data_IF_265559106071
#
_entry.id   IF_265559106071
#
_cell.length_a   1.000
_cell.length_b   1.000
_cell.length_c   1.000
_cell.angle_alpha   90.00
_cell.angle_beta   90.00
_cell.angle_gamma   90.00
#
_symmetry.space_group_name_H-M   'P 1'
#
loop_
_entity.id
_entity.type
_entity.pdbx_description
1 polymer ?
#
# COMPACT_ATOMS: atom_id res chain seq x y z
N UNK A 1 55.69 -34.33 42.16
CA UNK A 1 55.08 -33.03 42.01
C UNK A 1 53.59 -32.87 41.92
N UNK A 2 52.81 -32.85 43.02
CA UNK A 2 51.36 -32.09 42.81
C UNK A 2 50.52 -33.05 42.30
N UNK A 3 49.60 -34.08 43.22
CA UNK A 3 47.97 -34.00 43.14
C UNK A 3 47.26 -32.45 43.18
N UNK A 4 46.15 -31.97 42.49
CA UNK A 4 45.03 -31.52 42.66
C UNK A 4 44.61 -31.53 41.57
N UNK A 5 43.31 -31.88 41.52
CA UNK A 5 41.90 -32.06 42.04
C UNK A 5 41.32 -30.48 42.35
N UNK A 6 40.43 -29.85 41.55
CA UNK A 6 39.26 -29.59 42.07
C UNK A 6 39.08 -28.80 41.46
N UNK A 7 37.43 -29.25 40.77
CA UNK A 7 35.65 -28.39 41.37
C UNK A 7 35.45 -27.30 40.10
N UNK A 8 34.20 -27.68 39.48
CA UNK A 8 33.07 -26.72 39.72
C UNK A 8 32.75 -25.19 38.99
N UNK A 9 31.80 -25.67 37.82
CA UNK A 9 30.49 -24.59 37.59
C UNK A 9 31.21 -23.35 37.97
N UNK A 10 30.99 -22.12 37.10
CA UNK A 10 30.63 -21.11 36.89
C UNK A 10 29.75 -20.87 35.93
N UNK A 11 28.54 -20.62 36.33
CA UNK A 11 27.67 -20.04 35.50
C UNK A 11 28.00 -18.55 35.08
N UNK A 12 27.75 -18.03 33.82
CA UNK A 12 28.23 -17.00 33.09
C UNK A 12 26.39 -16.01 32.98
N UNK A 13 26.68 -15.64 34.45
CA UNK A 13 25.04 -15.08 34.47
C UNK A 13 25.12 -13.50 34.31
N UNK A 14 24.53 -13.25 33.24
CA UNK A 14 24.16 -12.00 32.45
C UNK A 14 23.43 -11.07 33.52
N UNK A 15 23.80 -10.46 34.54
CA UNK A 15 23.04 -9.43 34.96
C UNK A 15 22.91 -8.23 34.56
N UNK A 16 21.44 -8.03 34.08
CA UNK A 16 21.39 -6.88 33.56
C UNK A 16 21.39 -5.68 35.08
N UNK A 17 21.56 -4.28 34.97
CA UNK A 17 21.90 -3.35 35.36
C UNK A 17 20.35 -2.98 35.45
N UNK A 18 19.70 -2.90 36.80
CA UNK A 18 18.16 -2.32 36.97
C UNK A 18 18.70 -0.89 37.56
N UNK A 19 17.88 0.21 37.08
CA UNK A 19 17.62 1.36 37.31
C UNK A 19 18.84 2.22 37.25
N UNK A 20 18.90 3.35 36.38
CA UNK A 20 18.66 4.70 36.84
C UNK A 20 17.35 5.45 36.05
N UNK A 21 16.39 6.31 37.11
CA UNK A 21 15.62 6.50 36.51
C UNK A 21 15.33 7.66 36.33
N UNK A 22 15.79 8.11 34.95
CA UNK A 22 15.76 9.23 34.34
C UNK A 22 14.35 10.22 34.41
N UNK A 23 13.98 10.47 35.81
CA UNK A 23 13.20 11.42 35.85
C UNK A 23 13.33 13.03 34.97
N UNK A 24 13.20 13.25 33.59
CA UNK A 24 13.14 14.18 32.92
C UNK A 24 12.31 14.96 33.38
N UNK A 25 12.17 16.36 33.53
CA UNK A 25 11.29 17.44 34.28
C UNK A 25 10.28 17.66 33.27
N UNK A 26 9.02 17.78 33.58
CA UNK A 26 7.68 18.66 32.78
C UNK A 26 8.71 20.14 32.76
N UNK A 27 8.05 20.43 31.46
CA UNK A 27 8.69 21.61 31.27
C UNK A 27 8.77 21.83 29.75
N UNK A 28 7.88 22.47 29.25
CA UNK A 28 7.21 23.35 28.12
C UNK A 28 7.87 23.32 26.77
N UNK A 29 6.79 22.62 26.17
CA UNK A 29 6.34 22.54 23.97
C UNK A 29 5.21 23.22 24.09
N UNK A 30 5.55 24.56 24.62
CA UNK A 30 3.98 24.91 24.25
C UNK A 30 4.18 24.92 22.66
N UNK A 31 2.81 24.69 22.33
CA UNK A 31 2.60 25.26 20.48
C UNK A 31 3.04 24.93 19.07
N UNK A 32 2.73 23.81 18.76
CA UNK A 32 1.62 23.44 17.44
C UNK A 32 0.44 23.30 17.52
N UNK A 33 0.42 24.22 16.81
CA UNK A 33 -0.80 24.23 15.99
C UNK A 33 -1.32 23.16 15.73
N UNK A 34 -2.68 22.85 15.72
CA UNK A 34 -4.14 22.51 14.89
C UNK A 34 -3.41 20.72 14.60
N UNK A 35 -3.44 20.06 15.88
CA UNK A 35 -3.98 18.35 15.91
C UNK A 35 -5.63 18.91 15.28
N UNK A 36 -5.39 18.63 13.83
CA UNK A 36 -6.65 19.01 13.17
C UNK A 36 -7.18 17.37 12.95
N UNK A 37 -7.57 17.03 13.87
CA UNK A 37 -8.61 15.89 14.01
C UNK A 37 -9.63 15.90 13.46
N UNK A 38 -9.71 16.50 12.36
CA UNK A 38 -10.80 16.17 10.95
C UNK A 38 -10.57 15.04 10.96
N UNK A 39 -11.43 13.78 11.63
CA UNK A 39 -11.61 12.62 10.97
C UNK A 39 -12.32 13.28 9.58
N UNK A 40 -12.15 13.56 8.48
CA UNK A 40 -12.73 13.82 7.32
C UNK A 40 -13.69 12.44 7.25
N UNK A 41 -14.69 12.25 7.37
CA UNK A 41 -15.45 11.24 6.79
C UNK A 41 -14.96 11.48 5.34
N UNK A 42 -13.65 11.01 4.80
CA UNK A 42 -13.60 11.08 3.53
C UNK A 42 -14.51 10.45 2.50
N UNK A 43 -14.96 10.58 1.47
CA UNK A 43 -15.67 9.63 0.99
C UNK A 43 -15.01 9.05 -0.23
N UNK A 44 -15.19 7.41 -0.36
CA UNK A 44 -14.39 6.52 -0.74
C UNK A 44 -15.28 5.55 -1.57
N UNK A 45 -14.89 5.46 -3.16
CA UNK A 45 -15.13 4.40 -4.16
C UNK A 45 -14.28 2.81 -4.21
N UNK A 46 -15.58 2.20 -4.60
CA UNK A 46 -14.70 0.86 -4.89
C UNK A 46 -15.14 1.11 -6.65
N UNK A 47 -14.40 1.23 -7.53
CA UNK A 47 -14.30 0.83 -8.46
C UNK A 47 -13.87 -0.30 -9.43
N UNK A 48 -14.91 -0.77 -9.97
CA UNK A 48 -13.81 -1.92 -11.45
C UNK A 48 -13.88 -1.59 -12.28
N UNK A 49 -12.23 -2.07 -12.37
CA UNK A 49 -11.62 -1.44 -13.83
C UNK A 49 -10.25 -2.54 -13.63
N UNK A 50 -10.43 -3.40 -15.28
CA UNK A 50 -9.26 -4.38 -15.73
C UNK A 50 -9.82 -5.38 -14.78
N UNK A 51 -10.74 -5.82 -14.56
CA UNK A 51 -11.19 -6.76 -13.87
C UNK A 51 -11.05 -7.05 -12.58
N UNK A 52 -10.56 -5.59 -12.01
CA UNK A 52 -10.17 -5.84 -10.55
C UNK A 52 -11.11 -4.71 -9.71
N UNK A 53 -10.92 -4.94 -8.58
CA UNK A 53 -11.84 -4.14 -7.58
C UNK A 53 -10.89 -3.49 -7.23
N UNK A 54 -10.88 -2.07 -6.85
CA UNK A 54 -9.88 -0.86 -6.14
C UNK A 54 -10.47 0.33 -5.20
N UNK A 55 -10.15 0.07 -4.42
CA UNK A 55 -10.60 1.61 -3.15
C UNK A 55 -9.88 2.68 -3.78
N UNK A 56 -10.98 3.73 -3.74
CA UNK A 56 -10.25 4.60 -4.35
C UNK A 56 -10.89 6.08 -3.47
N UNK A 57 -9.85 7.07 -3.35
CA UNK A 57 -10.40 8.83 -2.17
C UNK A 57 -9.74 9.34 -3.36
N UNK A 58 -10.65 10.73 -3.35
CA UNK A 58 -10.16 11.99 -4.00
C UNK A 58 -9.44 12.41 -3.51
N UNK A 59 -8.09 12.53 -4.49
CA UNK A 59 -6.69 12.32 -4.38
C UNK A 59 -5.46 11.92 -4.61
N UNK A 60 -6.18 10.63 -4.38
CA UNK A 60 -5.58 9.16 -4.19
C UNK A 60 -5.21 8.99 -5.92
N UNK A 61 -4.06 8.61 -6.01
CA UNK A 61 -2.78 7.92 -7.45
C UNK A 61 -3.47 6.35 -7.24
N UNK A 62 -4.19 5.62 -8.36
CA UNK A 62 -4.17 4.06 -8.75
C UNK A 62 -3.18 4.11 -9.62
N UNK A 63 -2.84 2.46 -9.71
CA UNK A 63 -2.11 2.46 -10.92
C UNK A 63 -3.47 0.81 -11.77
N UNK A 64 -3.73 1.41 -12.80
CA UNK A 64 -4.81 0.41 -13.05
C UNK A 64 -4.13 0.25 -14.46
N UNK A 65 -4.72 -0.94 -15.08
CA UNK A 65 -4.57 -1.48 -16.84
C UNK A 65 -4.14 -0.61 -17.72
N UNK A 66 -3.39 -0.61 -18.68
CA UNK A 66 -3.66 -0.25 -19.92
C UNK A 66 -5.04 0.49 -20.07
N UNK A 67 -4.94 1.93 -20.37
CA UNK A 67 -6.02 2.64 -21.41
C UNK A 67 -5.73 3.52 -22.34
N UNK A 68 -6.59 2.84 -23.76
CA UNK A 68 -6.21 3.71 -25.10
C UNK A 68 -6.43 5.16 -24.68
N UNK A 69 -5.80 6.07 -23.93
CA UNK A 69 -5.61 7.39 -23.87
C UNK A 69 -4.71 7.82 -23.74
N UNK A 70 -4.59 9.54 -23.86
CA UNK A 70 -3.23 10.37 -23.69
C UNK A 70 -2.83 10.36 -22.27
N UNK A 71 -2.08 10.75 -21.80
CA UNK A 71 -1.34 11.12 -20.99
C UNK A 71 -1.69 13.32 -21.02
N UNK A 72 -2.85 13.33 -19.64
CA UNK A 72 -3.60 14.49 -19.23
C UNK A 72 -4.99 14.62 -19.56
N UNK A 73 -5.30 13.24 -20.48
CA UNK A 73 -6.51 13.42 -20.68
C UNK A 73 -7.64 12.90 -19.36
N UNK A 74 -9.07 12.89 -19.41
CA UNK A 74 -10.07 12.43 -18.19
C UNK A 74 -10.66 11.20 -18.79
N UNK A 75 -10.45 10.38 -18.03
CA UNK A 75 -11.20 9.33 -17.94
C UNK A 75 -12.65 9.10 -16.94
N UNK A 76 -13.66 8.79 -17.02
CA UNK A 76 -14.75 8.40 -16.62
C UNK A 76 -14.83 7.10 -16.29
N UNK A 77 -15.35 6.63 -14.97
CA UNK A 77 -15.57 5.32 -14.74
C UNK A 77 -16.78 5.05 -13.93
N UNK A 78 -17.68 4.50 -15.02
CA UNK A 78 -18.81 4.46 -14.63
C UNK A 78 -19.49 2.93 -14.28
N UNK A 79 -18.36 2.22 -13.70
CA UNK A 79 -18.26 1.07 -13.07
C UNK A 79 -17.90 1.08 -11.35
N UNK A 80 -19.02 1.16 -10.89
CA UNK A 80 -19.14 1.47 -9.58
C UNK A 80 -19.28 1.14 -8.73
N UNK A 81 -18.99 -0.05 -7.67
CA UNK A 81 -19.62 -0.86 -6.99
C UNK A 81 -20.18 -0.45 -5.40
N UNK A 82 -19.48 0.55 -5.06
CA UNK A 82 -19.72 0.69 -3.89
C UNK A 82 -19.50 2.48 -3.55
N UNK A 83 -19.99 3.38 -2.65
CA UNK A 83 -19.86 4.44 -2.26
C UNK A 83 -19.80 4.81 -0.79
N UNK A 84 -18.71 5.44 -0.46
CA UNK A 84 -18.52 5.10 1.09
C UNK A 84 -18.56 6.38 1.59
N UNK A 85 -19.48 6.93 2.58
CA UNK A 85 -19.18 8.36 3.13
C UNK A 85 -20.27 8.30 5.04
N UNK A 86 -21.11 9.46 4.63
CA UNK A 86 -21.72 9.10 5.83
C UNK A 86 -23.02 7.97 5.81
N UNK A 87 -23.57 7.78 4.17
CA UNK A 87 -24.37 7.06 3.84
C UNK A 87 -23.82 5.59 2.80
N UNK A 88 -23.71 4.47 3.36
CA UNK A 88 -23.44 3.50 2.92
C UNK A 88 -24.21 3.10 1.59
N UNK A 89 -24.12 3.22 0.45
CA UNK A 89 -24.51 3.15 -0.79
C UNK A 89 -23.31 1.55 -1.27
N UNK A 90 -24.28 -0.03 -1.42
CA UNK A 90 -23.98 -1.34 -1.83
C UNK A 90 -24.82 -1.44 -3.42
N UNK A 91 -24.40 -1.13 -4.25
CA UNK A 91 -24.59 -1.84 -5.38
C UNK A 91 -25.26 -3.26 -5.64
N UNK A 92 -26.08 -4.09 -6.10
CA UNK A 92 -26.18 -5.28 -7.00
C UNK A 92 -26.67 -5.21 -8.56
N UNK A 93 -25.36 -5.05 -9.16
CA UNK A 93 -23.83 -5.50 -9.23
C UNK A 93 -23.71 -4.18 -9.16
N UNK A 94 -23.99 -2.75 -9.75
CA UNK A 94 -23.29 -1.43 -9.47
C UNK A 94 -24.28 -0.70 -9.40
N UNK A 95 -23.66 0.52 -8.59
CA UNK A 95 -24.48 1.77 -8.40
C UNK A 95 -24.81 2.47 -9.39
N UNK A 96 -26.62 2.29 -10.33
CA UNK A 96 -26.73 3.56 -11.11
C UNK A 96 -26.59 4.68 -10.26
N UNK A 97 -25.81 5.60 -11.40
CA UNK A 97 -26.02 6.89 -11.34
C UNK A 97 -24.19 7.58 -10.58
N UNK A 98 -23.74 6.70 -9.89
CA UNK A 98 -22.66 6.47 -9.43
C UNK A 98 -20.89 6.58 -10.70
N UNK A 99 -20.52 7.64 -10.46
CA UNK A 99 -19.25 8.30 -11.33
C UNK A 99 -17.90 8.50 -10.94
N UNK A 100 -16.68 8.15 -10.90
CA UNK A 100 -15.44 8.58 -10.50
C UNK A 100 -14.82 9.18 -11.83
N UNK A 101 -14.23 10.02 -11.47
CA UNK A 101 -13.67 11.04 -13.03
C UNK A 101 -11.94 10.68 -12.44
N UNK A 102 -11.13 10.59 -12.93
CA UNK A 102 -9.72 10.93 -12.89
C UNK A 102 -9.02 11.15 -14.10
N UNK A 103 -7.74 11.80 -13.49
CA UNK A 103 -7.08 12.19 -14.66
C UNK A 103 -6.02 11.02 -14.76
N UNK A 104 -5.00 10.97 -16.07
CA UNK A 104 -4.27 9.74 -16.09
C UNK A 104 -2.72 11.65 -16.30
N UNK A 105 -2.16 11.09 -15.27
CA UNK A 105 -0.69 11.31 -15.36
C UNK A 105 0.93 11.10 -15.88
N UNK A 106 0.49 9.74 -16.13
CA UNK A 106 1.35 8.76 -16.59
C UNK A 106 0.84 7.48 -17.33
N UNK A 107 1.83 6.94 -18.81
CA UNK A 107 1.67 5.87 -18.70
C UNK A 107 3.01 5.24 -18.82
N UNK A 108 3.14 3.79 -17.92
CA UNK A 108 4.65 3.53 -18.10
C UNK A 108 4.52 1.91 -18.14
N UNK A 109 5.75 0.98 -18.26
CA UNK A 109 5.58 -0.41 -17.54
C UNK A 109 6.35 -0.29 -16.36
N UNK A 110 5.60 -1.89 -15.50
CA UNK A 110 6.38 -2.02 -14.49
C UNK A 110 7.65 -2.56 -14.50
N UNK A 111 8.13 -2.72 -13.15
CA UNK A 111 9.35 -3.33 -12.85
C UNK A 111 9.55 -4.94 -13.79
N UNK A 112 10.70 -5.18 -14.55
CA UNK A 112 10.81 -6.55 -15.15
C UNK A 112 10.54 -7.31 -13.90
N UNK A 113 9.45 -8.21 -14.54
CA UNK A 113 9.56 -9.95 -14.24
C UNK A 113 9.96 -10.64 -15.07
N UNK A 114 11.04 -11.24 -14.40
CA UNK A 114 12.10 -12.82 -15.20
C UNK A 114 12.05 -13.81 -14.49
N UNK A 115 10.68 -14.44 -15.60
CA UNK A 115 10.57 -15.89 -15.13
C UNK A 115 11.68 -16.82 -16.12
N UNK A 116 12.80 -17.83 -14.89
CA UNK A 116 13.58 -18.46 -15.62
C UNK A 116 12.75 -20.25 -15.34
N UNK A 117 12.31 -21.02 -16.56
CA UNK A 117 11.99 -22.18 -16.33
C UNK A 117 13.28 -22.85 -16.77
N UNK A 118 12.98 -24.06 -16.24
CA UNK A 118 14.61 -25.17 -16.06
C UNK A 118 13.62 -26.44 -16.02
N UNK A 119 14.05 -27.39 -16.78
CA UNK A 119 13.71 -28.67 -16.91
C UNK A 119 15.18 -29.69 -16.79
N UNK A 120 15.32 -30.37 -15.62
CA UNK A 120 16.56 -31.09 -15.78
C UNK A 120 16.52 -32.48 -16.79
N UNK A 121 17.45 -32.69 -16.73
CA UNK A 121 18.28 -34.01 -17.57
C UNK A 121 17.75 -33.78 -19.21
N UNK A 122 16.83 -32.68 -19.48
CA UNK A 122 16.01 -32.37 -20.53
C UNK A 122 16.83 -31.29 -21.93
N UNK A 123 18.07 -30.53 -21.44
CA UNK A 123 18.66 -29.49 -21.89
C UNK A 123 17.68 -28.27 -22.03
N UNK A 124 16.92 -28.45 -21.24
CA UNK A 124 15.81 -27.67 -21.43
C UNK A 124 15.88 -26.23 -20.54
N UNK A 125 16.00 -25.02 -20.92
CA UNK A 125 16.15 -24.19 -20.17
C UNK A 125 15.77 -22.61 -20.85
N UNK A 126 14.94 -21.96 -20.16
CA UNK A 126 13.99 -20.92 -21.07
C UNK A 126 14.40 -19.52 -19.88
N UNK A 127 14.73 -18.52 -20.51
CA UNK A 127 14.92 -16.89 -19.48
C UNK A 127 13.96 -15.77 -20.38
N UNK A 128 12.81 -15.80 -19.80
CA UNK A 128 11.52 -15.03 -20.42
C UNK A 128 11.46 -13.68 -19.57
N UNK A 129 11.67 -12.77 -20.11
CA UNK A 129 11.08 -11.42 -19.37
C UNK A 129 9.88 -10.48 -19.84
N UNK A 130 9.43 -10.26 -18.83
CA UNK A 130 7.97 -9.95 -19.12
C UNK A 130 7.99 -8.37 -18.32
N UNK A 131 7.41 -7.20 -18.86
CA UNK A 131 7.10 -6.07 -18.21
C UNK A 131 5.23 -6.09 -18.61
N UNK A 132 4.52 -5.62 -17.41
CA UNK A 132 3.08 -5.25 -17.60
C UNK A 132 3.33 -3.71 -17.91
N UNK A 133 2.14 -3.24 -18.99
CA UNK A 133 2.38 -1.96 -19.12
C UNK A 133 1.02 -1.14 -18.06
N UNK A 134 1.48 -0.33 -17.77
CA UNK A 134 -0.13 0.38 -16.80
C UNK A 134 -0.14 1.82 -16.89
N UNK A 135 -1.01 2.72 -16.54
CA UNK A 135 -1.62 3.82 -16.56
C UNK A 135 -1.54 4.14 -15.36
N UNK A 136 -0.99 5.41 -14.42
CA UNK A 136 -1.24 5.99 -13.59
C UNK A 136 -2.51 7.06 -13.72
N UNK A 137 -3.45 6.78 -12.99
CA UNK A 137 -5.36 7.69 -12.79
C UNK A 137 -4.91 8.01 -11.24
N UNK A 138 -5.06 9.78 -11.29
CA UNK A 138 -5.51 10.82 -10.12
C UNK A 138 -6.46 10.70 -9.99
N UNK A 139 -7.87 10.57 -9.11
CA UNK A 139 -8.71 10.51 -8.95
C UNK A 139 -8.96 12.02 -8.71
N UNK A 140 -9.93 12.90 -9.23
CA UNK A 140 -10.36 14.13 -9.34
C UNK A 140 -11.84 14.10 -8.20
N UNK A 141 -12.42 13.59 -8.94
CA UNK A 141 -14.11 13.82 -7.70
C UNK A 141 -14.61 12.48 -8.06
N UNK A 142 -15.29 12.10 -6.96
CA UNK A 142 -16.32 11.04 -6.86
C UNK A 142 -17.91 11.57 -6.92
N UNK A 143 -18.76 11.49 -8.08
CA UNK A 143 -19.87 11.95 -7.91
C UNK A 143 -20.94 10.29 -7.40
N UNK A 144 -21.97 10.51 -6.48
CA UNK A 144 -22.92 9.41 -5.68
C UNK A 144 -24.29 9.78 -6.31
#
# INVERSE_FOLDING_TARGET
>A
MHVLCNRTTTVCKWVRPRSTRRVFTEGNLRHIKNFNRRCIMSTYAIIKTGGKQVKVEVGQAIYVEKINAEAGSEVTFNEVVLVGGDKTVVGTPVVEGATVVGTIEKQGKQKKVVTFKYKPKKGSHRKQGHRQPYTKVVINAINA
#
